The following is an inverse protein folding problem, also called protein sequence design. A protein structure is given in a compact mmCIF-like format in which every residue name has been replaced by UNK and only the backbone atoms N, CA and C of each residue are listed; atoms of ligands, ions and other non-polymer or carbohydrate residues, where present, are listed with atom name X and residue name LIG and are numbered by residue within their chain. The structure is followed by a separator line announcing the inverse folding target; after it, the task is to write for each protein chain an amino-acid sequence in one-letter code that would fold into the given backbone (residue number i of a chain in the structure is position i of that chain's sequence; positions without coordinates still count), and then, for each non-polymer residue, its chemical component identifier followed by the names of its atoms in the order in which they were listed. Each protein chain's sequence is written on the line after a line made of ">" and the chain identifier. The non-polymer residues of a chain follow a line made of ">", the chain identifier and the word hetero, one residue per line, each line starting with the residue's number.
data_IF_893190564035
#
_entry.id   IF_893190564035
#
_cell.length_a   1.000
_cell.length_b   1.000
_cell.length_c   1.000
_cell.angle_alpha   90.00
_cell.angle_beta   90.00
_cell.angle_gamma   90.00
#
_symmetry.space_group_name_H-M   'P 1'
#
loop_
_entity.id
_entity.type
_entity.pdbx_description
1 polymer ?
#
# COMPACT_ATOMS: atom_id res chain seq x y z
N UNK A 1 7.13 -32.15 1.84
CA UNK A 1 5.27 -31.90 1.33
C UNK A 1 5.48 -30.12 2.02
N UNK A 2 5.37 -29.59 1.17
CA UNK A 2 5.01 -28.15 1.06
C UNK A 2 3.86 -27.89 1.55
N UNK A 3 3.19 -27.64 2.93
CA UNK A 3 2.24 -27.24 3.25
C UNK A 3 1.71 -25.81 3.00
N UNK A 4 0.76 -26.58 1.62
CA UNK A 4 -0.04 -24.97 0.58
C UNK A 4 -0.56 -24.27 1.87
N UNK A 5 0.15 -23.04 2.25
CA UNK A 5 -0.12 -22.23 3.39
C UNK A 5 -1.52 -21.76 2.56
N UNK A 6 -3.15 -21.56 3.54
CA UNK A 6 -4.35 -20.78 3.03
C UNK A 6 -4.09 -19.26 3.02
N UNK A 7 -4.84 -18.30 3.02
CA UNK A 7 -5.20 -17.45 2.67
C UNK A 7 -5.89 -17.22 4.20
N UNK A 8 -5.56 -16.56 5.11
CA UNK A 8 -6.02 -15.97 6.56
C UNK A 8 -6.22 -14.32 6.12
N UNK A 9 -7.59 -14.02 7.44
CA UNK A 9 -7.89 -12.51 7.09
C UNK A 9 -6.75 -11.97 7.94
N UNK A 10 -7.07 -10.57 8.29
CA UNK A 10 -5.70 -10.08 9.03
C UNK A 10 -6.24 -9.66 10.31
N UNK A 11 -7.27 -10.05 11.10
CA UNK A 11 -7.91 -10.26 11.92
C UNK A 11 -6.86 -11.75 12.51
N UNK A 12 -7.27 -12.88 11.70
CA UNK A 12 -6.41 -14.01 11.97
C UNK A 12 -4.80 -14.22 12.50
N UNK A 13 -4.36 -13.41 10.82
CA UNK A 13 -2.75 -13.12 11.07
C UNK A 13 -2.22 -12.60 12.28
N UNK A 14 -3.16 -11.52 12.92
CA UNK A 14 -2.98 -11.06 14.29
C UNK A 14 -2.79 -11.92 15.62
N UNK A 15 -3.88 -13.22 15.17
CA UNK A 15 -3.89 -14.09 15.91
C UNK A 15 -2.84 -15.71 15.87
N UNK A 16 -2.49 -15.93 14.89
CA UNK A 16 -2.04 -17.04 14.52
C UNK A 16 -1.18 -17.13 13.98
N UNK A 17 -0.15 -18.22 14.88
CA UNK A 17 1.00 -18.56 14.76
C UNK A 17 1.23 -19.18 13.04
N UNK A 18 2.04 -18.77 12.45
CA UNK A 18 2.54 -19.64 11.27
C UNK A 18 3.48 -20.68 11.43
N UNK A 19 4.18 -21.31 10.72
CA UNK A 19 5.52 -22.62 10.24
C UNK A 19 6.71 -21.17 10.80
N UNK A 20 7.31 -21.68 11.70
CA UNK A 20 8.17 -20.72 12.07
C UNK A 20 9.30 -20.17 11.17
N UNK A 21 9.66 -21.31 10.10
CA UNK A 21 10.55 -21.28 8.87
C UNK A 21 10.09 -20.83 7.54
N UNK A 22 8.30 -20.32 8.19
CA UNK A 22 7.68 -19.79 6.28
C UNK A 22 8.49 -18.67 5.90
N UNK A 23 8.48 -18.15 5.17
CA UNK A 23 9.15 -17.12 4.45
C UNK A 23 8.55 -15.63 4.58
N UNK A 24 8.70 -14.80 5.32
CA UNK A 24 7.68 -13.54 5.10
C UNK A 24 8.54 -12.48 3.87
N UNK A 25 9.74 -12.07 4.15
CA UNK A 25 10.22 -11.14 2.96
C UNK A 25 11.83 -11.79 2.82
N UNK A 26 12.07 -11.39 1.91
CA UNK A 26 13.80 -11.62 1.13
C UNK A 26 13.90 -10.16 0.52
N UNK A 27 15.15 -10.60 0.14
CA UNK A 27 15.75 -9.38 -0.75
C UNK A 27 17.14 -10.35 -1.37
N UNK A 28 18.11 -9.35 -1.84
CA UNK A 28 19.08 -10.58 -2.87
C UNK A 28 19.71 -10.99 -2.14
N UNK A 29 19.91 -11.25 -0.76
CA UNK A 29 20.37 -11.81 0.01
C UNK A 29 20.52 -12.24 1.22
N UNK A 30 19.64 -11.96 1.43
CA UNK A 30 18.39 -12.65 3.04
C UNK A 30 17.11 -13.03 2.42
N UNK A 31 16.52 -14.28 3.37
CA UNK A 31 15.01 -14.03 3.86
C UNK A 31 15.04 -14.09 4.76
N UNK A 32 13.23 -13.81 5.35
CA UNK A 32 13.49 -13.23 6.68
C UNK A 32 11.91 -14.23 7.43
N UNK A 33 12.41 -15.42 8.00
CA UNK A 33 11.49 -15.96 8.41
C UNK A 33 9.82 -15.59 9.35
N UNK A 34 8.95 -15.97 9.74
CA UNK A 34 7.92 -15.67 10.30
C UNK A 34 8.89 -16.11 11.73
N UNK A 35 9.55 -16.90 12.26
CA UNK A 35 10.04 -16.59 13.81
C UNK A 35 10.86 -15.07 13.66
N UNK A 36 11.73 -14.65 13.35
CA UNK A 36 12.11 -13.52 13.43
C UNK A 36 11.03 -12.33 13.06
N UNK A 37 10.23 -12.61 12.11
CA UNK A 37 8.99 -11.25 11.92
C UNK A 37 8.22 -11.32 13.17
N UNK A 38 7.78 -12.32 14.32
CA UNK A 38 7.43 -12.76 15.66
C UNK A 38 8.17 -12.00 16.61
N UNK A 39 9.71 -12.44 16.23
CA UNK A 39 10.70 -11.84 17.48
C UNK A 39 10.51 -10.09 17.49
N UNK A 40 10.86 -9.80 16.14
CA UNK A 40 10.82 -8.57 15.88
C UNK A 40 9.69 -7.67 16.48
N UNK A 41 8.18 -8.58 15.78
CA UNK A 41 6.71 -7.61 16.10
C UNK A 41 6.34 -7.61 18.02
N UNK A 42 7.11 -8.84 18.45
CA UNK A 42 6.66 -8.19 19.84
C UNK A 42 7.41 -7.87 20.69
N UNK A 43 8.69 -7.32 20.25
CA UNK A 43 9.54 -6.02 20.71
C UNK A 43 8.82 -4.75 20.48
N UNK A 44 8.50 -4.68 19.61
CA UNK A 44 8.13 -3.31 19.05
C UNK A 44 6.59 -3.28 19.44
N UNK A 45 5.92 -4.28 19.40
CA UNK A 45 4.37 -4.66 20.69
C UNK A 45 4.92 -3.79 22.01
N UNK A 46 5.70 -4.45 22.78
CA UNK A 46 6.18 -4.58 24.29
C UNK A 46 6.54 -2.37 24.34
N UNK A 47 7.44 -2.02 23.37
CA UNK A 47 7.53 -0.92 23.44
C UNK A 47 6.27 0.21 22.90
N UNK A 48 5.47 -0.24 22.62
CA UNK A 48 4.30 0.92 21.80
C UNK A 48 3.15 0.62 22.98
N UNK A 49 2.66 -0.97 23.42
CA UNK A 49 1.66 -1.00 24.47
C UNK A 49 2.30 -0.44 25.37
N UNK A 50 3.64 0.08 26.03
CA UNK A 50 4.23 0.89 27.31
C UNK A 50 4.05 2.24 26.92
N UNK A 51 3.90 2.56 25.92
CA UNK A 51 4.42 4.01 25.52
C UNK A 51 2.59 5.09 25.91
N UNK A 52 2.82 6.09 26.13
CA UNK A 52 1.69 7.09 26.18
C UNK A 52 1.27 7.56 24.76
N UNK A 53 1.94 7.37 23.64
CA UNK A 53 1.93 7.34 22.60
C UNK A 53 0.54 7.15 22.12
N UNK A 54 -0.70 7.73 21.07
CA UNK A 54 -2.06 7.23 20.78
C UNK A 54 -1.84 6.93 18.94
N UNK A 55 -1.31 8.34 18.50
CA UNK A 55 -1.24 8.34 17.14
C UNK A 55 0.18 7.98 16.70
N UNK A 56 0.15 7.17 15.92
CA UNK A 56 1.76 6.80 15.20
C UNK A 56 2.24 6.51 14.19
N UNK A 57 2.86 7.78 13.66
CA UNK A 57 2.92 8.08 12.51
C UNK A 57 4.03 6.85 12.13
N UNK A 58 4.08 5.81 10.49
CA UNK A 58 4.90 5.16 10.27
C UNK A 58 6.00 5.24 8.80
N UNK A 59 7.05 5.88 8.71
CA UNK A 59 7.48 6.27 7.53
C UNK A 59 9.09 5.80 7.67
N UNK A 60 8.78 4.42 6.45
CA UNK A 60 9.70 3.62 6.21
C UNK A 60 10.12 2.75 4.45
N UNK A 61 11.20 3.11 4.19
CA UNK A 61 11.55 2.91 2.51
C UNK A 61 11.71 1.41 3.02
N UNK A 62 12.03 0.88 4.00
CA UNK A 62 12.00 -1.02 4.29
C UNK A 62 10.56 -1.58 4.24
N UNK A 63 10.04 -2.06 3.44
CA UNK A 63 9.10 -3.07 3.66
C UNK A 63 8.80 -4.17 4.98
N UNK A 64 9.94 -4.61 5.16
CA UNK A 64 9.95 -5.61 6.03
C UNK A 64 9.65 -4.69 7.70
N UNK A 65 10.49 -3.88 7.70
CA UNK A 65 10.26 -2.18 8.73
C UNK A 65 9.16 -2.12 8.95
N UNK A 66 8.54 -1.79 7.72
CA UNK A 66 7.22 -1.02 7.94
C UNK A 66 6.32 -2.28 8.01
N UNK A 67 6.37 -3.62 7.59
CA UNK A 67 5.29 -4.46 8.06
C UNK A 67 5.01 -4.64 9.33
N UNK A 68 6.37 -4.58 10.39
CA UNK A 68 6.66 -4.95 11.62
C UNK A 68 5.79 -3.76 12.06
N UNK A 69 6.18 -2.59 12.23
CA UNK A 69 5.69 -1.92 12.90
C UNK A 69 4.19 -1.01 12.39
N UNK A 70 4.08 -1.61 11.49
CA UNK A 70 2.08 -1.58 10.91
C UNK A 70 0.94 -2.44 11.63
N UNK A 71 1.67 -3.84 12.19
CA UNK A 71 1.42 -5.11 13.19
C UNK A 71 1.27 -4.12 14.39
N UNK A 72 2.25 -3.73 13.94
CA UNK A 72 2.87 -4.07 16.06
C UNK A 72 2.06 -2.65 16.34
N UNK A 73 1.91 -1.44 15.89
CA UNK A 73 0.42 -0.31 15.73
C UNK A 73 -0.46 -1.14 15.93
N UNK A 74 -1.41 -1.83 15.09
CA UNK A 74 -2.23 -2.48 15.29
C UNK A 74 -2.65 -3.31 16.19
N UNK A 75 -1.49 -4.31 16.46
CA UNK A 75 -2.00 -5.05 17.99
C UNK A 75 -1.82 -4.24 19.49
N UNK A 76 -1.14 -3.41 19.43
CA UNK A 76 -1.11 -1.80 20.60
C UNK A 76 -2.17 -1.50 20.12
N UNK A 77 -3.18 -1.21 19.22
CA UNK A 77 -4.42 -0.64 19.31
C UNK A 77 -3.77 1.46 19.10
N UNK A 78 -2.55 1.33 18.26
CA UNK A 78 -2.96 2.62 18.11
C UNK A 78 -3.71 3.03 16.80
N UNK A 79 -3.34 4.61 16.67
CA UNK A 79 -4.20 5.13 15.53
C UNK A 79 -3.17 5.60 14.44
N UNK A 80 -2.79 4.53 13.40
CA UNK A 80 -2.11 4.34 12.42
C UNK A 80 -2.11 5.31 11.94
N UNK A 81 -0.81 6.48 11.44
CA UNK A 81 -0.81 7.59 10.56
C UNK A 81 0.51 6.96 8.89
N UNK A 82 -0.25 7.46 7.93
CA UNK A 82 0.47 7.03 7.12
C UNK A 82 0.64 8.45 6.14
N UNK A 83 2.03 9.12 6.57
CA UNK A 83 2.35 10.39 5.70
C UNK A 83 2.08 10.48 4.35
N UNK A 84 2.72 9.26 3.51
CA UNK A 84 2.42 9.54 1.98
C UNK A 84 3.29 9.68 1.44
N UNK A 85 4.39 10.37 1.90
CA UNK A 85 5.82 11.37 1.76
C UNK A 85 6.59 11.07 2.69
N UNK A 86 8.07 10.67 2.20
CA UNK A 86 9.35 10.35 3.19
C UNK A 86 9.99 11.92 3.54
N UNK A 87 10.00 13.01 2.61
CA UNK A 87 10.68 13.97 2.84
C UNK A 87 10.39 14.74 4.19
N UNK A 88 11.76 15.05 4.88
CA UNK A 88 11.73 15.92 5.81
C UNK A 88 11.21 16.87 6.37
N UNK A 89 10.38 17.80 5.53
CA UNK A 89 9.39 18.93 5.80
C UNK A 89 8.39 18.44 5.67
N UNK A 90 7.86 17.97 4.11
CA UNK A 90 6.34 17.17 4.38
C UNK A 90 6.22 16.41 6.15
N UNK A 91 6.96 15.88 6.78
CA UNK A 91 6.52 14.80 8.05
C UNK A 91 6.61 16.30 9.01
N UNK A 92 7.55 17.14 8.87
CA UNK A 92 7.23 18.18 9.91
C UNK A 92 5.69 19.11 10.33
N UNK A 93 5.43 18.98 8.95
CA UNK A 93 4.59 19.84 8.46
C UNK A 93 2.91 18.80 8.85
N UNK A 94 3.38 17.75 8.65
CA UNK A 94 2.24 17.10 9.07
C UNK A 94 2.24 16.58 10.35
N UNK A 95 3.28 17.02 11.50
CA UNK A 95 3.73 16.72 12.73
C UNK A 95 2.32 16.55 14.28
N UNK A 96 1.29 17.75 13.79
CA UNK A 96 0.46 17.97 13.94
C UNK A 96 -0.65 16.68 14.47
N UNK A 97 -0.41 15.93 13.72
CA UNK A 97 -1.14 14.81 13.23
C UNK A 97 -0.74 13.23 14.11
N UNK A 98 0.61 13.60 15.17
CA UNK A 98 0.83 12.17 15.80
C UNK A 98 1.85 12.85 16.64
N UNK A 99 1.56 11.93 17.59
CA UNK A 99 2.29 11.65 18.67
C UNK A 99 3.78 11.34 18.93
N UNK A 100 4.19 10.39 17.84
CA UNK A 100 5.20 9.55 17.32
C UNK A 100 5.32 9.25 16.13
N UNK A 101 6.87 9.58 15.51
CA UNK A 101 7.26 9.21 13.89
C UNK A 101 7.78 7.48 14.01
N UNK A 102 7.68 6.64 13.88
CA UNK A 102 8.79 5.61 13.40
C UNK A 102 9.41 5.68 12.18
N UNK A 103 10.76 5.44 11.83
CA UNK A 103 11.15 5.52 10.83
C UNK A 103 12.60 4.60 10.69
N UNK A 104 12.73 4.04 9.69
CA UNK A 104 14.34 3.77 9.15
C UNK A 104 15.42 4.62 8.54
N UNK A 105 16.68 4.08 8.73
CA UNK A 105 17.79 4.41 8.44
C UNK A 105 17.62 5.09 7.11
N UNK A 106 17.15 5.20 6.21
CA UNK A 106 16.97 6.16 5.12
C UNK A 106 15.94 7.22 5.04
N UNK A 107 15.12 7.45 6.39
CA UNK A 107 14.60 8.71 6.73
C UNK A 107 15.78 9.73 7.36
N UNK A 108 15.88 10.96 6.93
CA UNK A 108 17.08 12.41 7.50
C UNK A 108 16.42 12.72 8.29
N UNK A 109 17.21 13.75 9.20
CA UNK A 109 16.67 14.26 10.65
C UNK A 109 15.15 15.21 10.20
N UNK A 110 14.14 14.86 10.86
CA UNK A 110 12.82 15.50 10.77
C UNK A 110 12.83 15.99 12.14
N UNK A 111 12.31 17.22 12.33
CA UNK A 111 11.73 18.25 13.49
C UNK A 111 10.83 18.07 13.79
N UNK A 112 10.55 16.78 14.47
CA UNK A 112 9.13 16.36 15.44
C UNK A 112 9.71 16.16 16.90
N UNK A 113 8.58 15.98 17.78
CA UNK A 113 8.98 15.59 18.96
C UNK A 113 9.21 14.49 19.55
N UNK A 114 8.75 13.49 19.04
CA UNK A 114 9.35 12.06 19.40
C UNK A 114 9.57 11.34 17.86
N UNK A 115 10.77 11.05 17.40
CA UNK A 115 11.30 9.76 16.55
C UNK A 115 11.83 8.78 17.32
N UNK A 116 11.06 7.14 16.91
CA UNK A 116 11.93 6.49 16.85
C UNK A 116 12.36 5.34 16.03
N UNK A 117 14.04 5.42 15.84
CA UNK A 117 13.91 4.65 14.74
C UNK A 117 14.15 3.04 14.63
N UNK A 118 13.45 2.59 14.41
CA UNK A 118 12.61 0.85 14.38
C UNK A 118 14.12 -0.09 14.14
N UNK A 119 15.07 0.08 13.37
CA UNK A 119 16.44 -0.59 13.24
C UNK A 119 17.15 -0.80 14.37
N UNK A 120 17.29 0.34 15.27
CA UNK A 120 17.70 0.68 16.48
C UNK A 120 17.39 -0.21 17.51
N UNK A 121 16.00 0.07 17.50
CA UNK A 121 15.00 -0.81 18.64
C UNK A 121 15.21 -2.28 18.35
N UNK A 122 15.14 -2.47 17.23
CA UNK A 122 15.12 -4.25 16.42
C UNK A 122 16.86 -4.67 16.78
N UNK A 123 17.59 -3.91 16.81
CA UNK A 123 19.11 -3.94 17.36
C UNK A 123 19.71 -4.46 18.41
N UNK A 124 18.95 -3.77 19.59
CA UNK A 124 18.84 -3.49 20.69
C UNK A 124 19.44 -4.73 21.40
N UNK A 125 18.38 -5.55 21.04
CA UNK A 125 17.84 -6.97 21.66
C UNK A 125 19.14 -8.17 21.11
N UNK A 126 19.72 -8.18 20.06
CA UNK A 126 20.73 -8.85 19.43
C UNK A 126 21.83 -8.76 19.96
N UNK A 127 22.31 -7.21 20.56
CA UNK A 127 23.65 -7.51 20.83
C UNK A 127 23.95 -7.61 22.17
N UNK A 128 22.66 -8.07 23.30
CA UNK A 128 22.78 -7.60 24.93
C UNK A 128 24.15 -6.37 24.88
N UNK A 129 23.39 -5.15 24.31
CA UNK A 129 23.82 -4.12 25.17
C UNK A 129 22.48 -3.18 25.76
N UNK A 130 22.86 -2.32 26.33
CA UNK A 130 21.87 -1.42 27.32
C UNK A 130 20.72 -0.92 26.58
N UNK A 131 19.34 -0.61 27.35
CA UNK A 131 18.53 -0.47 26.71
C UNK A 131 18.43 1.06 25.74
N UNK A 132 17.33 0.37 24.76
CA UNK A 132 17.71 1.79 23.75
C UNK A 132 17.20 3.07 24.26
N UNK A 133 18.06 4.05 24.65
CA UNK A 133 17.54 5.30 24.83
C UNK A 133 16.98 5.70 23.31
N UNK A 134 15.39 5.88 23.74
CA UNK A 134 15.03 6.93 22.59
C UNK A 134 15.48 8.41 22.45
N UNK A 135 16.32 8.31 21.71
CA UNK A 135 16.68 9.74 20.88
C UNK A 135 15.67 10.57 21.11
N UNK A 136 15.35 11.36 22.45
CA UNK A 136 14.72 12.60 22.59
C UNK A 136 15.79 13.52 22.33
N UNK A 137 15.52 14.94 21.76
CA UNK A 137 15.86 15.95 21.40
C UNK A 137 15.32 16.50 22.59
N UNK A 138 16.29 16.82 23.68
CA UNK A 138 16.42 17.35 24.65
C UNK A 138 14.73 17.82 25.64
N UNK A 139 14.67 16.79 26.34
CA UNK A 139 13.78 17.03 27.64
C UNK A 139 13.32 15.62 28.03
N UNK A 140 13.73 14.85 29.09
CA UNK A 140 13.35 14.04 30.28
C UNK A 140 13.84 12.97 29.11
N UNK A 141 14.67 12.15 29.26
CA UNK A 141 15.33 10.39 28.56
C UNK A 141 14.19 9.86 29.83
N UNK A 142 13.04 9.69 29.07
CA UNK A 142 12.23 8.49 29.56
C UNK A 142 12.97 7.25 30.02
N UNK A 143 13.59 6.82 31.22
CA UNK A 143 13.66 5.70 31.52
C UNK A 143 12.97 5.06 31.27
N UNK A 144 13.20 3.84 30.09
CA UNK A 144 12.73 2.98 29.90
C UNK A 144 13.25 1.89 30.64
N UNK A 145 12.55 2.04 32.16
CA UNK A 145 12.72 1.02 33.13
C UNK A 145 13.70 -0.44 32.71
N UNK A 146 14.73 -0.68 33.04
CA UNK A 146 15.22 -2.31 33.08
C UNK A 146 14.11 -3.11 32.86
N UNK A 147 13.16 -3.49 32.36
CA UNK A 147 12.02 -4.09 32.17
C UNK A 147 13.07 -5.87 31.81
N UNK A 148 13.29 -6.19 32.63
CA UNK A 148 13.22 -7.70 32.06
C UNK A 148 13.15 -8.18 30.97
N UNK A 149 13.72 -8.91 29.89
CA UNK A 149 13.08 -9.45 28.93
C UNK A 149 12.13 -10.86 29.03
N UNK A 150 10.88 -10.64 29.43
CA UNK A 150 9.88 -11.01 29.67
C UNK A 150 9.37 -10.86 28.16
N UNK A 151 9.96 -11.88 27.54
CA UNK A 151 8.97 -12.21 26.14
C UNK A 151 7.85 -11.96 26.19
N UNK A 152 7.56 -10.85 26.02
CA UNK A 152 5.50 -11.11 25.68
C UNK A 152 5.40 -12.62 24.98
N UNK A 153 5.28 -13.25 25.26
CA UNK A 153 4.54 -14.05 24.40
C UNK A 153 3.11 -13.98 23.29
N UNK A 154 3.58 -13.11 22.89
CA UNK A 154 2.07 -12.55 21.75
C UNK A 154 0.91 -13.96 21.51
N UNK A 155 1.21 -15.00 21.82
CA UNK A 155 0.26 -16.31 22.50
C UNK A 155 -0.64 -15.54 23.66
N UNK A 156 0.27 -14.97 24.65
CA UNK A 156 -0.52 -14.47 25.80
C UNK A 156 -1.13 -12.98 25.70
N UNK A 157 -1.65 -12.15 24.95
CA UNK A 157 -2.35 -11.14 23.96
C UNK A 157 -3.52 -11.60 23.34
N UNK A 158 -4.85 -11.37 24.40
CA UNK A 158 -6.17 -11.94 24.20
C UNK A 158 -6.29 -11.42 22.59
N UNK A 159 -5.56 -11.99 21.72
CA UNK A 159 -5.55 -11.63 19.88
C UNK A 159 -6.63 -12.07 19.59
N UNK A 160 -7.53 -12.39 19.73
CA UNK A 160 -9.00 -12.97 19.33
C UNK A 160 -9.83 -11.93 19.82
N UNK A 161 -9.50 -10.74 20.46
CA UNK A 161 -10.23 -10.00 21.05
C UNK A 161 -9.93 -8.70 19.94
N UNK A 162 -9.57 -8.42 19.10
CA UNK A 162 -8.81 -7.32 18.31
C UNK A 162 -9.83 -6.95 17.31
N UNK A 163 -11.00 -6.01 17.71
CA UNK A 163 -11.75 -5.48 17.06
C UNK A 163 -11.21 -4.69 15.69
N UNK A 164 -11.39 -5.26 14.63
CA UNK A 164 -10.06 -4.49 13.04
C UNK A 164 -11.20 -2.83 12.73
N UNK A 165 -12.50 -3.25 13.59
CA UNK A 165 -13.29 -1.50 13.23
C UNK A 165 -13.05 -0.42 14.30
N UNK A 166 -12.10 -0.65 15.72
CA UNK A 166 -11.83 -0.15 16.55
C UNK A 166 -10.39 0.72 16.34
N UNK A 167 -9.92 -0.40 15.05
CA UNK A 167 -8.41 0.33 14.63
C UNK A 167 -8.15 1.18 13.27
N UNK A 168 -7.88 2.09 13.78
CA UNK A 168 -8.22 3.97 12.84
C UNK A 168 -6.28 3.70 12.02
N UNK A 169 -6.71 3.84 10.68
CA UNK A 169 -6.12 4.33 9.93
C UNK A 169 -6.06 5.41 9.25
N UNK A 170 -5.25 6.43 9.14
CA UNK A 170 -5.17 7.98 8.71
C UNK A 170 -4.24 7.90 7.33
N UNK A 171 -4.31 7.76 5.58
CA UNK A 171 -3.46 8.15 5.25
C UNK A 171 -3.48 9.58 4.31
N UNK A 172 -2.43 10.22 4.04
CA UNK A 172 -2.17 11.49 3.72
C UNK A 172 -1.82 11.05 2.01
N UNK A 173 -2.63 11.89 1.62
CA UNK A 173 -2.51 11.85 -0.09
C UNK A 173 -2.22 13.40 0.14
N UNK A 174 -1.40 14.03 -1.22
CA UNK A 174 -1.49 15.34 -2.05
C UNK A 174 -2.53 15.46 -2.32
N UNK A 175 -3.09 16.51 -2.05
CA UNK A 175 -4.70 17.23 -1.94
C UNK A 175 -4.38 18.10 -3.20
N UNK A 176 -4.77 17.95 -4.02
CA UNK A 176 -5.07 19.38 -5.32
C UNK A 176 -4.88 21.00 -5.14
N UNK A 177 -5.52 21.01 -3.88
CA UNK A 177 -4.91 22.06 -3.39
C UNK A 177 -3.47 22.69 -2.74
N UNK A 178 -2.65 21.78 -2.85
CA UNK A 178 -1.32 21.99 -2.28
C UNK A 178 -1.17 21.33 -0.41
N UNK A 179 -1.93 21.22 0.05
CA UNK A 179 -2.30 21.06 1.42
C UNK A 179 -2.54 19.58 0.99
N UNK A 180 -1.93 18.51 2.60
CA UNK A 180 -2.21 17.20 2.09
C UNK A 180 -3.61 17.04 2.64
N UNK A 181 -4.05 15.87 1.91
CA UNK A 181 -5.75 15.84 2.45
C UNK A 181 -5.27 14.21 3.47
N UNK A 182 -6.42 14.40 4.53
CA UNK A 182 -6.56 13.36 5.36
C UNK A 182 -7.74 12.45 5.18
N UNK A 183 -7.21 11.34 4.87
CA UNK A 183 -8.46 9.77 4.61
C UNK A 183 -8.65 8.84 5.59
N UNK A 184 -9.39 8.86 6.37
CA UNK A 184 -9.83 7.98 7.41
C UNK A 184 -10.26 6.53 7.00
N UNK A 185 -10.11 5.63 7.44
CA UNK A 185 -10.04 3.95 7.47
C UNK A 185 -9.76 3.57 8.51
N UNK A 186 -10.69 2.18 8.83
CA UNK A 186 -10.43 1.54 9.45
C UNK A 186 -9.67 0.03 9.09
N UNK A 187 -8.94 -0.55 9.91
CA UNK A 187 -7.92 -2.08 9.70
C UNK A 187 -8.97 -3.06 9.09
N UNK A 188 -10.95 -2.91 9.85
CA UNK A 188 -12.10 -3.87 8.78
C UNK A 188 -12.02 -3.43 7.83
N UNK A 189 -11.73 -2.16 7.38
CA UNK A 189 -11.77 -1.62 5.76
C UNK A 189 -10.88 -2.49 4.88
N UNK A 190 -9.85 -2.52 5.20
CA UNK A 190 -8.61 -2.87 4.52
C UNK A 190 -8.94 -4.57 4.53
N UNK A 191 -9.04 -5.08 5.77
CA UNK A 191 -9.46 -6.46 5.92
C UNK A 191 -10.00 -7.15 4.79
N UNK A 192 -11.48 -6.13 4.39
CA UNK A 192 -12.60 -6.65 3.60
C UNK A 192 -12.13 -6.54 2.14
N UNK A 193 -10.97 -5.65 1.45
CA UNK A 193 -10.45 -5.31 0.41
C UNK A 193 -9.42 -6.80 0.25
N UNK A 194 -9.06 -6.98 1.50
CA UNK A 194 -7.86 -8.15 0.96
C UNK A 194 -8.51 -9.06 0.79
N UNK A 195 -9.47 -9.50 1.51
CA UNK A 195 -10.42 -10.53 1.19
C UNK A 195 -11.02 -10.74 -0.27
N UNK A 196 -11.77 -9.59 -0.75
CA UNK A 196 -11.98 -9.85 -1.78
C UNK A 196 -10.82 -9.86 -2.96
N UNK A 197 -9.54 -9.18 -2.44
CA UNK A 197 -8.66 -9.33 -3.83
C UNK A 197 -8.02 -10.64 -3.83
N UNK A 198 -8.13 -11.41 -2.41
CA UNK A 198 -7.68 -13.40 -2.75
C UNK A 198 -8.81 -13.75 -3.57
N UNK A 199 -9.97 -13.66 -2.99
CA UNK A 199 -11.03 -13.88 -3.90
C UNK A 199 -11.25 -14.06 -5.04
N UNK A 200 -10.39 -13.15 -6.09
CA UNK A 200 -10.03 -12.73 -7.37
C UNK A 200 -8.72 -13.38 -8.13
N UNK A 201 -8.05 -13.25 -7.36
CA UNK A 201 -6.72 -13.28 -7.51
C UNK A 201 -5.34 -14.18 -6.30
N UNK A 202 -6.29 -14.76 -5.37
CA UNK A 202 -5.19 -15.73 -4.81
C UNK A 202 -4.45 -16.67 -5.07
N UNK A 203 -4.92 -17.79 -6.16
CA UNK A 203 -4.38 -18.24 -6.31
C UNK A 203 -3.01 -18.16 -7.23
N UNK A 204 -2.87 -16.77 -8.35
CA UNK A 204 -1.65 -16.31 -9.03
C UNK A 204 -0.99 -16.12 -7.25
N UNK A 205 -1.08 -15.90 -6.55
CA UNK A 205 0.28 -15.59 -5.23
C UNK A 205 0.30 -17.11 -5.32
N UNK A 206 -0.10 -17.97 -5.11
CA UNK A 206 0.29 -19.60 -4.20
C UNK A 206 1.83 -19.67 -4.73
N UNK A 207 2.84 -19.64 -4.10
CA UNK A 207 3.58 -20.73 -4.86
C UNK A 207 4.47 -19.04 -5.37
N UNK A 208 4.30 -18.23 -5.09
CA UNK A 208 5.02 -17.15 -6.28
C UNK A 208 5.60 -15.85 -5.10
N UNK A 209 6.35 -14.96 -5.52
CA UNK A 209 6.84 -14.33 -5.02
C UNK A 209 6.14 -12.69 -4.63
N UNK A 210 6.07 -11.71 -3.73
CA UNK A 210 5.60 -10.42 -4.88
C UNK A 210 7.09 -9.58 -4.61
N UNK A 211 6.71 -8.84 -5.81
CA UNK A 211 7.77 -8.05 -5.92
C UNK A 211 7.24 -6.90 -6.35
N UNK A 212 7.87 -5.46 -6.23
CA UNK A 212 6.93 -4.34 -5.92
C UNK A 212 8.25 -3.13 -6.84
N UNK A 213 7.22 -1.89 -7.12
CA UNK A 213 7.91 -0.80 -7.45
C UNK A 213 7.25 0.17 -7.12
N UNK A 214 6.48 -0.08 -6.42
CA UNK A 214 4.93 1.11 -5.76
C UNK A 214 5.26 1.06 -4.58
N UNK A 215 5.50 2.41 -3.82
CA UNK A 215 5.64 2.50 -2.45
C UNK A 215 4.53 1.90 -1.44
N UNK A 216 5.07 0.91 -0.61
CA UNK A 216 3.49 0.65 0.31
C UNK A 216 3.28 2.07 1.40
N UNK A 217 3.78 3.16 1.34
CA UNK A 217 3.41 4.05 2.07
C UNK A 217 1.67 4.76 1.48
N UNK A 218 1.40 3.98 0.14
CA UNK A 218 -0.34 4.42 -0.25
C UNK A 218 -0.94 3.35 0.02
N UNK A 219 -2.15 3.48 -0.40
CA UNK A 219 -2.99 2.68 -0.06
C UNK A 219 -3.14 1.04 -0.91
N UNK A 220 -2.56 1.23 -2.50
CA UNK A 220 -2.56 0.10 -3.23
C UNK A 220 -1.15 -0.39 -2.55
N UNK A 221 0.11 -0.06 -2.36
CA UNK A 221 0.85 -0.27 -1.97
C UNK A 221 0.93 -1.03 -0.93
N UNK A 222 -0.06 -0.96 0.19
CA UNK A 222 -0.65 -1.36 1.51
C UNK A 222 -0.71 -2.52 1.22
N UNK A 223 -1.82 -2.33 0.79
CA UNK A 223 -2.51 -3.68 0.56
C UNK A 223 -2.10 -4.79 -0.53
N UNK A 224 -2.14 -4.64 -1.97
CA UNK A 224 -0.99 -5.44 -2.82
C UNK A 224 0.60 -6.43 -2.17
N UNK A 225 1.06 -4.97 -1.46
CA UNK A 225 2.68 -5.39 -1.49
C UNK A 225 2.67 -5.76 -0.28
N UNK A 226 2.27 -5.42 1.04
CA UNK A 226 2.15 -5.85 2.12
C UNK A 226 1.21 -6.77 2.86
N UNK A 227 0.00 -6.24 2.90
CA UNK A 227 -1.19 -6.78 3.70
C UNK A 227 -1.92 -7.87 3.11
N UNK A 228 -2.00 -8.12 1.78
CA UNK A 228 -2.58 -9.34 1.13
C UNK A 228 -1.79 -10.55 0.77
N UNK A 229 -0.20 -10.21 0.47
CA UNK A 229 1.29 -11.23 0.74
C UNK A 229 0.99 -11.91 2.12
N UNK A 230 0.85 -11.24 3.28
CA UNK A 230 1.06 -11.91 4.37
C UNK A 230 -0.04 -12.11 5.00
N UNK A 231 -1.55 -11.96 4.83
CA UNK A 231 -2.81 -12.53 4.98
C UNK A 231 -2.83 -14.08 3.93
N UNK A 232 -1.80 -13.87 3.00
CA UNK A 232 -1.90 -15.07 1.89
C UNK A 232 -0.78 -16.13 2.55
N UNK A 233 0.15 -16.02 3.28
CA UNK A 233 1.32 -16.55 3.61
C UNK A 233 2.69 -16.40 2.26
N UNK A 234 2.58 -15.24 1.46
CA UNK A 234 3.41 -15.32 0.23
C UNK A 234 4.28 -14.44 0.43
N UNK A 235 5.70 -14.52 0.18
CA UNK A 235 6.62 -13.67 0.92
C UNK A 235 6.83 -12.68 -0.12
N UNK A 236 7.20 -11.17 0.32
CA UNK A 236 7.19 -9.98 -0.69
C UNK A 236 9.06 -9.62 -0.39
N UNK A 237 9.16 -8.51 -1.19
CA UNK A 237 10.49 -8.00 -1.91
C UNK A 237 10.60 -6.83 -0.27
N UNK A 238 11.59 -6.98 0.41
CA UNK A 238 12.01 -6.13 1.09
C UNK A 238 12.12 -4.63 0.08
N UNK A 239 12.84 -4.29 -0.46
CA UNK A 239 13.16 -2.88 -1.53
C UNK A 239 12.03 -3.18 -2.78
N UNK A 240 11.98 -1.60 -3.11
CA UNK A 240 11.36 -1.31 -4.18
C UNK A 240 12.99 -1.67 -5.81
N UNK A 241 11.53 -2.36 -6.67
CA UNK A 241 12.55 -2.55 -8.14
C UNK A 241 12.14 -0.91 -8.16
N UNK A 242 13.46 0.12 -8.75
CA UNK A 242 13.09 1.48 -9.01
C UNK A 242 12.96 1.65 -10.97
N UNK A 243 13.69 0.76 -11.23
CA UNK A 243 13.92 0.69 -12.90
C UNK A 243 13.75 -0.73 -13.72
N UNK A 244 13.58 -0.25 -14.92
CA UNK A 244 12.80 -1.56 -15.73
C UNK A 244 14.07 -2.62 -15.39
N UNK A 245 15.41 -2.53 -16.11
CA UNK A 245 16.03 -3.22 -15.97
C UNK A 245 16.49 -4.23 -14.23
N UNK A 246 15.93 -3.66 -13.62
CA UNK A 246 16.01 -4.37 -12.35
C UNK A 246 15.01 -5.14 -12.25
N UNK A 247 13.61 -5.16 -12.65
CA UNK A 247 12.45 -5.75 -13.09
C UNK A 247 12.94 -7.12 -13.80
N UNK A 248 13.45 -6.82 -15.02
CA UNK A 248 13.74 -8.13 -16.22
C UNK A 248 15.18 -8.81 -15.36
N UNK A 249 16.15 -8.41 -14.33
CA UNK A 249 17.04 -9.18 -13.81
C UNK A 249 16.87 -9.87 -12.63
N UNK A 250 15.51 -9.22 -11.54
CA UNK A 250 14.90 -10.05 -10.62
C UNK A 250 13.59 -10.76 -11.05
N UNK A 251 12.86 -10.38 -12.13
CA UNK A 251 11.69 -11.45 -12.57
C UNK A 251 12.16 -13.02 -12.77
N UNK A 252 10.88 -13.62 -12.45
CA UNK A 252 11.03 -14.77 -13.03
C UNK A 252 9.66 -15.45 -12.71
N UNK A 253 9.25 -16.54 -13.30
CA UNK A 253 8.18 -17.07 -13.33
C UNK A 253 7.20 -17.49 -12.24
N UNK A 254 7.82 -16.86 -11.34
CA UNK A 254 7.69 -17.51 -9.61
C UNK A 254 7.16 -15.75 -8.83
N UNK A 255 7.26 -14.92 -9.80
CA UNK A 255 6.95 -13.41 -9.40
C UNK A 255 6.26 -13.15 -9.97
N UNK A 256 5.13 -12.17 -8.60
CA UNK A 256 3.99 -11.19 -9.48
C UNK A 256 5.00 -10.29 -8.98
N UNK A 257 4.45 -8.72 -9.85
CA UNK A 257 4.84 -7.49 -9.82
C UNK A 257 3.45 -6.56 -9.47
N UNK A 258 3.45 -5.81 -8.75
CA UNK A 258 2.83 -5.02 -8.40
C UNK A 258 3.96 -3.92 -8.67
N UNK A 259 3.16 -2.78 -9.80
CA UNK A 259 3.58 -1.73 -10.35
C UNK A 259 2.96 -0.60 -10.61
N UNK A 260 3.19 0.48 -11.27
CA UNK A 260 2.44 1.49 -11.65
C UNK A 260 2.66 1.65 -13.31
N UNK A 261 1.63 2.57 -14.07
CA UNK A 261 1.48 3.22 -15.27
C UNK A 261 2.85 3.79 -15.70
N UNK A 262 3.25 4.69 -14.32
CA UNK A 262 4.90 5.85 -14.49
C UNK A 262 5.99 4.64 -15.11
N UNK A 263 5.87 3.40 -14.40
CA UNK A 263 7.07 2.24 -14.30
C UNK A 263 6.79 1.65 -16.01
N UNK A 264 5.77 1.03 -15.91
CA UNK A 264 5.15 0.37 -17.36
C UNK A 264 5.41 1.19 -18.27
N UNK A 265 5.22 2.43 -18.88
CA UNK A 265 4.97 3.14 -19.21
C UNK A 265 6.98 3.12 -20.21
N UNK A 266 7.77 3.29 -18.94
CA UNK A 266 9.46 3.03 -19.18
C UNK A 266 9.59 1.86 -19.77
N UNK A 267 9.40 0.41 -19.87
CA UNK A 267 9.40 -0.57 -20.51
C UNK A 267 9.45 -0.41 -21.99
N UNK A 268 9.03 0.35 -22.98
CA UNK A 268 9.21 0.97 -23.79
C UNK A 268 10.38 0.87 -24.91
N UNK A 269 11.90 1.03 -23.56
CA UNK A 269 12.97 1.28 -24.01
C UNK A 269 13.63 -0.08 -23.67
N UNK A 270 12.95 -1.07 -23.09
CA UNK A 270 13.46 -2.56 -22.55
C UNK A 270 13.25 -3.30 -24.58
N UNK A 271 14.81 -4.25 -24.34
CA UNK A 271 14.83 -5.33 -25.37
C UNK A 271 14.66 -6.70 -24.87
N UNK A 272 14.95 -7.06 -23.80
CA UNK A 272 15.06 -8.32 -22.91
C UNK A 272 13.52 -8.61 -22.40
N UNK A 273 13.20 -10.04 -22.40
CA UNK A 273 12.17 -10.19 -21.64
C UNK A 273 12.33 -11.41 -20.69
N UNK A 274 11.24 -11.14 -19.78
CA UNK A 274 11.16 -11.94 -18.50
C UNK A 274 9.75 -12.50 -18.31
N UNK A 275 9.37 -13.65 -18.20
CA UNK A 275 8.60 -14.35 -17.85
C UNK A 275 7.98 -13.95 -16.21
N UNK A 276 6.86 -13.30 -16.67
CA UNK A 276 5.99 -13.48 -14.89
C UNK A 276 4.72 -14.11 -14.43
N UNK A 277 5.08 -14.58 -13.16
CA UNK A 277 3.48 -14.87 -12.82
C UNK A 277 2.06 -13.96 -12.91
N UNK A 278 2.78 -12.61 -12.49
CA UNK A 278 1.60 -11.70 -13.23
C UNK A 278 1.97 -10.31 -12.62
N UNK A 279 1.47 -9.52 -13.22
CA UNK A 279 1.70 -8.14 -13.52
C UNK A 279 0.02 -7.18 -12.69
N UNK A 280 0.62 -6.38 -11.46
CA UNK A 280 -0.92 -5.73 -11.62
C UNK A 280 -0.16 -4.19 -11.54
N UNK A 281 -1.06 -3.19 -11.82
CA UNK A 281 -1.11 -1.82 -12.05
C UNK A 281 -2.55 -0.65 -11.72
N UNK A 282 -2.15 -0.20 -10.53
CA UNK A 282 -2.63 0.82 -10.06
C UNK A 282 -2.16 2.46 -10.13
N UNK A 283 -3.08 2.91 -9.83
CA UNK A 283 -2.24 4.59 -9.11
C UNK A 283 -2.42 5.73 -10.49
N UNK A 284 -2.84 5.10 -11.86
CA UNK A 284 -3.50 6.12 -13.12
C UNK A 284 -3.45 5.58 -14.10
N UNK A 285 -3.93 6.18 -15.20
CA UNK A 285 -4.24 5.48 -16.49
C UNK A 285 -3.24 4.69 -17.15
N UNK A 286 -3.19 3.32 -17.41
CA UNK A 286 -2.34 2.80 -18.79
C UNK A 286 -2.65 2.88 -19.96
N UNK A 287 -1.87 3.55 -20.41
CA UNK A 287 -1.86 3.19 -21.97
C UNK A 287 -1.57 2.33 -22.60
N UNK A 288 -2.75 1.53 -23.68
CA UNK A 288 -2.90 0.80 -24.11
C UNK A 288 -1.81 0.09 -24.69
N UNK A 289 -0.61 0.87 -25.13
CA UNK A 289 0.40 0.41 -25.68
C UNK A 289 1.12 -0.14 -24.61
N UNK A 290 1.02 0.38 -23.40
CA UNK A 290 2.24 0.21 -22.50
C UNK A 290 1.96 -1.45 -22.00
N UNK A 291 0.14 -1.68 -22.05
CA UNK A 291 -0.01 -2.61 -21.57
C UNK A 291 -0.24 -4.08 -22.78
N UNK A 292 0.45 -3.60 -23.95
CA UNK A 292 0.93 -4.33 -24.66
C UNK A 292 2.45 -4.41 -24.95
N UNK A 293 3.27 -3.67 -24.40
CA UNK A 293 4.31 -3.61 -24.25
C UNK A 293 4.99 -4.40 -22.98
N UNK A 294 3.80 -4.78 -22.01
CA UNK A 294 4.31 -5.52 -21.10
C UNK A 294 3.92 -6.68 -20.83
N UNK A 295 2.51 -7.14 -22.04
CA UNK A 295 2.79 -8.35 -22.46
C UNK A 295 3.43 -8.82 -23.28
N UNK A 296 4.58 -8.40 -23.72
CA UNK A 296 5.72 -8.92 -25.26
C UNK A 296 6.81 -8.71 -24.08
N UNK A 297 7.21 -7.70 -22.71
CA UNK A 297 8.41 -8.34 -21.99
C UNK A 297 8.13 -9.19 -20.99
N UNK A 298 7.05 -9.12 -19.99
CA UNK A 298 6.36 -9.50 -18.99
C UNK A 298 5.62 -10.36 -19.05
N UNK A 299 4.79 -11.19 -20.00
CA UNK A 299 4.14 -11.95 -20.36
C UNK A 299 3.07 -12.17 -20.24
N UNK A 300 2.17 -11.15 -19.79
CA UNK A 300 1.25 -10.50 -19.06
C UNK A 300 0.82 -9.25 -19.48
N UNK A 301 -0.75 -9.41 -20.16
CA UNK A 301 -1.24 -7.77 -19.81
C UNK A 301 -1.51 -7.44 -18.13
N UNK A 302 -1.36 -6.52 -17.84
CA UNK A 302 -1.32 -5.73 -16.42
C UNK A 302 -2.81 -5.98 -16.12
N UNK A 303 -3.28 -6.48 -14.57
CA UNK A 303 -4.43 -6.35 -14.12
C UNK A 303 -4.47 -5.03 -13.69
N UNK A 304 -5.25 -4.32 -14.62
CA UNK A 304 -5.57 -2.76 -13.63
C UNK A 304 -6.14 -2.65 -12.90
N UNK A 305 -6.32 -1.89 -11.30
CA UNK A 305 -7.41 -1.83 -10.65
C UNK A 305 -7.40 -0.56 -10.51
N UNK A 306 -8.81 0.19 -10.69
CA UNK A 306 -9.25 1.14 -10.69
C UNK A 306 -9.74 1.42 -9.00
N UNK A 307 -9.49 2.77 -8.48
CA UNK A 307 -9.70 3.31 -7.39
C UNK A 307 -9.09 4.49 -6.92
N UNK A 308 -9.23 4.74 -5.51
CA UNK A 308 -8.71 5.92 -5.07
C UNK A 308 -8.20 5.19 -3.65
N UNK A 309 -7.63 6.47 -2.62
CA UNK A 309 -7.56 6.27 -1.04
C UNK A 309 -8.69 6.16 -0.62
N UNK A 310 -9.80 6.85 -0.97
CA UNK A 310 -11.30 6.95 -0.38
C UNK A 310 -11.95 5.96 -0.81
N UNK A 311 -12.51 5.32 -1.78
CA UNK A 311 -12.91 4.56 -2.04
C UNK A 311 -12.34 2.94 -2.22
N UNK A 312 -11.45 2.91 -2.20
CA UNK A 312 -10.36 1.56 -2.13
C UNK A 312 -10.74 0.98 -3.62
N UNK A 313 -10.32 -0.13 -3.92
CA UNK A 313 -10.92 -0.79 -5.16
C UNK A 313 -11.91 -0.60 -5.47
N UNK A 314 -12.36 -0.17 -6.67
CA UNK A 314 -13.59 -0.08 -7.68
C UNK A 314 -13.73 -1.08 -8.61
N UNK A 315 -12.67 -1.17 -9.35
CA UNK A 315 -13.36 -2.18 -10.75
C UNK A 315 -11.61 -2.73 -10.63
N UNK A 316 -11.88 -3.81 -11.83
CA UNK A 316 -10.33 -4.07 -12.36
C UNK A 316 -10.31 -4.29 -14.00
N UNK A 317 -9.63 -4.11 -15.05
CA UNK A 317 -9.82 -4.81 -16.23
C UNK A 317 -8.06 -5.59 -16.63
N UNK A 318 -8.09 -6.46 -17.76
CA UNK A 318 -6.81 -6.73 -18.39
C UNK A 318 -7.20 -5.39 -19.69
N UNK A 319 -6.12 -4.51 -20.28
CA UNK A 319 -6.55 -3.64 -20.79
C UNK A 319 -6.17 -4.55 -22.55
N UNK A 320 -6.84 -5.27 -23.19
CA UNK A 320 -6.19 -5.43 -24.76
C UNK A 320 -6.67 -4.35 -25.84
N UNK A 321 -7.56 -3.41 -25.78
CA UNK A 321 -7.68 -2.18 -26.46
C UNK A 321 -8.70 -1.48 -25.66
N UNK A 322 -8.59 -0.01 -25.79
CA UNK A 322 -9.42 1.44 -25.44
C UNK A 322 -10.34 1.38 -24.90
N UNK A 323 -11.20 0.28 -25.30
CA UNK A 323 -12.41 0.07 -25.47
C UNK A 323 -12.63 -1.35 -24.32
N UNK A 324 -11.70 -1.88 -24.03
CA UNK A 324 -12.03 -2.68 -22.65
C UNK A 324 -12.52 -1.92 -21.20
N UNK A 325 -13.64 -2.99 -21.03
CA UNK A 325 -13.95 -2.35 -19.88
C UNK A 325 -13.88 -2.54 -18.75
N UNK A 326 -14.09 -1.98 -17.61
CA UNK A 326 -13.72 -2.31 -16.27
C UNK A 326 -14.68 -2.94 -15.93
N UNK A 327 -14.11 -3.60 -15.02
CA UNK A 327 -15.53 -4.67 -14.12
C UNK A 327 -15.57 -4.53 -12.73
N UNK A 328 -16.37 -4.04 -12.55
CA UNK A 328 -17.13 -3.88 -10.76
C UNK A 328 -16.40 -5.39 -9.91
N UNK A 329 -15.96 -5.13 -8.85
CA UNK A 329 -15.33 -6.18 -7.53
C UNK A 329 -17.34 -6.64 -7.54
N UNK A 330 -17.40 -7.57 -7.27
CA UNK A 330 -18.37 -8.56 -6.59
C UNK A 330 -19.39 -7.96 -5.68
N UNK A 331 -18.60 -7.67 -4.55
CA UNK A 331 -18.87 -6.59 -3.33
C UNK A 331 -18.95 -4.88 -3.46
N UNK A 332 -19.21 -4.64 -4.85
CA UNK A 332 -19.50 -3.15 -5.01
C UNK A 332 -20.67 -3.14 -6.13
N UNK A 333 -21.72 -1.89 -5.50
CA UNK A 333 -22.56 -1.96 -6.42
C UNK A 333 -22.48 -0.25 -6.56
N UNK A 334 -22.79 -0.40 -8.15
CA UNK A 334 -22.36 1.07 -8.83
C UNK A 334 -23.95 1.53 -9.34
N UNK A 335 -23.82 2.84 -9.35
CA UNK A 335 -25.11 3.44 -10.09
C UNK A 335 -24.27 4.90 -10.71
N UNK A 336 -24.98 5.59 -11.52
CA UNK A 336 -24.61 7.08 -12.53
C UNK A 336 -25.77 7.87 -11.70
N UNK A 337 -25.02 9.31 -11.55
CA UNK A 337 -25.92 10.04 -10.94
C UNK A 337 -26.06 11.23 -12.49
N UNK A 338 -26.81 12.21 -12.51
CA UNK A 338 -27.48 13.15 -13.39
C UNK A 338 -26.26 13.67 -14.71
N UNK A 339 -25.37 13.43 -13.93
CA UNK A 339 -23.79 13.79 -14.57
C UNK A 339 -22.84 12.83 -15.27
N UNK A 340 -23.37 11.26 -15.19
CA UNK A 340 -23.33 10.10 -15.73
C UNK A 340 -21.82 9.82 -14.68
N UNK A 341 -21.74 10.66 -13.69
CA UNK A 341 -20.18 10.41 -12.59
C UNK A 341 -20.90 9.28 -11.97
N UNK A 342 -20.21 8.32 -11.57
CA UNK A 342 -20.40 6.73 -10.78
C UNK A 342 -20.83 6.66 -9.25
N UNK A 343 -21.67 6.64 -8.67
CA UNK A 343 -21.22 6.24 -7.23
C UNK A 343 -21.46 5.23 -6.96
N UNK A 344 -21.29 5.12 -5.40
CA UNK A 344 -20.91 3.28 -5.16
C UNK A 344 -21.62 3.18 -3.68
N UNK A 345 -21.75 1.79 -3.30
CA UNK A 345 -22.05 1.99 -2.66
C UNK A 345 -21.10 0.27 -2.06
N UNK A 346 -20.12 0.48 -1.04
CA UNK A 346 -18.95 0.07 -0.73
C UNK A 346 -18.76 -0.19 0.61
N UNK A 347 -18.31 -1.51 0.89
CA UNK A 347 -17.96 -2.06 2.11
C UNK A 347 -16.73 -1.39 2.51
N UNK A 348 -15.67 -0.43 2.19
CA UNK A 348 -14.18 -0.17 1.94
C UNK A 348 -14.64 1.46 2.37
N UNK A 349 -15.96 1.92 2.56
CA UNK A 349 -16.22 3.25 2.38
C UNK A 349 -17.23 2.95 3.74
N UNK A 350 -18.58 2.68 3.12
CA UNK A 350 -19.61 2.61 4.15
C UNK A 350 -20.65 1.71 3.45
N UNK A 351 -21.46 0.79 4.09
CA UNK A 351 -22.02 -0.18 3.56
C UNK A 351 -23.42 0.58 3.28
N UNK A 352 -24.01 1.27 3.80
CA UNK A 352 -25.15 1.90 3.50
C UNK A 352 -25.27 3.60 2.95
N UNK A 353 -24.09 3.90 2.70
CA UNK A 353 -24.50 5.04 2.12
C UNK A 353 -23.69 5.14 0.97
N UNK A 354 -24.37 6.33 -0.02
CA UNK A 354 -23.67 6.15 -1.55
C UNK A 354 -22.94 7.16 -1.83
N UNK A 355 -21.26 6.78 -2.07
CA UNK A 355 -19.93 7.55 -2.05
C UNK A 355 -20.17 7.94 -3.37
N UNK A 356 -20.09 9.60 -3.80
CA UNK A 356 -20.48 10.17 -5.49
C UNK A 356 -18.80 10.37 -5.59
N UNK A 357 -18.61 9.44 -6.23
CA UNK A 357 -17.04 10.13 -7.27
C UNK A 357 -17.27 10.94 -8.01
N UNK A 358 -16.39 11.57 -8.60
CA UNK A 358 -15.90 12.98 -9.59
C UNK A 358 -16.06 12.24 -11.14
N UNK A 359 -15.64 11.13 -11.33
CA UNK A 359 -15.92 9.64 -12.73
C UNK A 359 -16.40 9.94 -13.33
N UNK A 360 -16.64 10.43 -14.64
CA UNK A 360 -17.49 9.97 -15.60
C UNK A 360 -17.66 9.07 -16.11
N UNK A 361 -18.96 8.13 -15.92
CA UNK A 361 -18.53 6.74 -16.87
C UNK A 361 -19.84 6.33 -18.11
N UNK A 362 -19.80 5.54 -18.74
CA UNK A 362 -20.88 4.81 -19.31
C UNK A 362 -21.30 3.23 -18.86
N UNK A 363 -22.06 2.79 -18.41
CA UNK A 363 -22.12 1.98 -17.94
C UNK A 363 -22.73 0.75 -19.07
N UNK A 364 -22.03 -0.17 -19.71
CA UNK A 364 -21.92 -1.12 -20.10
C UNK A 364 -22.91 -2.59 -20.48
N UNK A 365 -22.83 -2.79 -18.73
CA UNK A 365 -24.07 -3.38 -18.02
C UNK A 365 -24.17 -3.33 -16.83
N UNK A 366 -24.63 -4.39 -15.80
CA UNK A 366 -25.03 -4.00 -14.41
C UNK A 366 -23.69 -3.77 -13.47
N UNK A 367 -22.24 -4.72 -14.02
CA UNK A 367 -20.87 -4.59 -13.21
C UNK A 367 -20.03 -4.29 -14.76
N UNK A 368 -20.18 -3.63 -15.59
CA UNK A 368 -19.36 -3.22 -16.29
C UNK A 368 -19.37 -1.69 -16.55
N UNK A 369 -18.43 -1.01 -17.63
CA UNK A 369 -18.47 0.29 -17.40
C UNK A 369 -17.19 0.86 -18.54
N UNK A 370 -17.62 1.80 -19.15
CA UNK A 370 -16.26 2.30 -19.55
C UNK A 370 -16.15 3.81 -18.91
N UNK A 371 -14.62 4.21 -18.46
CA UNK A 371 -14.47 5.35 -17.70
C UNK A 371 -13.89 6.52 -18.56
N UNK A 372 -14.47 7.60 -18.41
CA UNK A 372 -14.53 9.02 -19.86
C UNK A 372 -13.77 9.49 -18.97
N UNK A 373 -13.61 10.20 -18.12
CA UNK A 373 -12.78 11.01 -17.37
C UNK A 373 -13.24 11.68 -15.84
N UNK A 374 -12.66 12.32 -15.62
CA UNK A 374 -13.09 13.18 -14.19
C UNK A 374 -13.82 15.11 -14.60
N UNK A 375 -15.38 14.67 -13.98
CA UNK A 375 -15.38 16.48 -14.04
C UNK A 375 -14.93 17.36 -13.29
N UNK A 376 -14.08 17.01 -12.07
CA UNK A 376 -13.08 17.62 -11.20
C UNK A 376 -11.98 18.26 -12.10
N UNK A 377 -11.97 17.94 -13.49
CA UNK A 377 -10.83 18.25 -14.37
C UNK A 377 -11.48 19.09 -15.30
N UNK A 378 -12.38 19.35 -15.24
CA UNK A 378 -13.16 19.99 -16.18
C UNK A 378 -13.08 21.92 -15.69
N UNK A 379 -12.58 22.20 -17.05
CA UNK A 379 -12.70 23.65 -16.30
C UNK A 379 -13.66 24.39 -17.24
N UNK A 380 -14.45 25.63 -17.06
CA UNK A 380 -15.34 26.91 -18.04
C UNK A 380 -14.48 27.54 -18.24
N UNK A 381 -13.83 27.74 -19.66
CA UNK A 381 -13.54 29.02 -19.93
C UNK A 381 -14.46 29.51 -20.75
N UNK A 382 -14.98 30.83 -20.13
CA UNK A 382 -16.05 31.75 -20.85
C UNK A 382 -17.41 30.58 -20.84
N UNK A 383 -17.55 30.03 -21.86
CA UNK A 383 -18.75 29.51 -21.69
C UNK A 383 -18.79 28.04 -22.09
N UNK A 384 -17.19 27.28 -22.75
CA UNK A 384 -16.98 26.17 -22.81
C UNK A 384 -16.37 25.41 -21.79
N UNK A 385 -16.77 24.30 -21.66
CA UNK A 385 -15.96 23.26 -21.05
C UNK A 385 -14.66 22.28 -21.76
N UNK A 386 -13.87 22.69 -20.59
CA UNK A 386 -12.22 22.31 -21.75
C UNK A 386 -12.22 21.66 -20.15
N UNK A 387 -11.58 20.18 -20.84
CA UNK A 387 -10.90 19.04 -20.24
C UNK A 387 -9.12 19.46 -20.30
N UNK A 388 -9.09 19.22 -18.79
CA UNK A 388 -7.22 19.64 -18.59
C UNK A 388 -6.96 18.41 -19.09
N UNK A 389 -7.57 17.34 -19.01
CA UNK A 389 -6.88 15.79 -19.13
C UNK A 389 -6.70 15.79 -20.79
N UNK A 390 -7.48 16.35 -21.71
CA UNK A 390 -7.51 16.32 -23.31
C UNK A 390 -6.82 17.70 -23.69
N UNK A 391 -6.23 18.79 -23.00
CA UNK A 391 -5.06 19.71 -23.11
C UNK A 391 -3.83 19.10 -23.10
N UNK A 392 -4.05 18.21 -21.24
CA UNK A 392 -2.78 17.11 -21.28
C UNK A 392 -2.36 16.31 -22.65
N UNK A 393 -3.62 15.22 -22.83
CA UNK A 393 -3.39 14.33 -24.02
C UNK A 393 -2.47 15.39 -25.28
N UNK A 394 -3.25 16.38 -25.35
CA UNK A 394 -2.93 17.08 -26.70
C UNK A 394 -1.26 17.29 -26.72
N UNK A 395 -1.46 17.86 -25.35
CA UNK A 395 0.10 18.74 -25.70
C UNK A 395 1.38 17.83 -25.51
N UNK A 396 0.66 16.01 -24.77
CA UNK A 396 2.11 15.23 -24.92
C UNK A 396 2.14 14.45 -26.61
N UNK A 397 1.13 14.71 -27.61
CA UNK A 397 1.26 14.54 -28.59
C UNK A 397 2.67 15.05 -29.55
N UNK A 398 2.79 16.65 -28.84
CA UNK A 398 4.04 17.13 -29.27
C UNK A 398 5.51 16.80 -29.28
N UNK A 399 5.91 16.22 -30.10
CA UNK A 399 7.59 15.31 -30.08
C UNK A 399 8.71 16.08 -28.63
N UNK A 400 8.54 17.09 -28.47
CA UNK A 400 9.57 17.72 -27.33
C UNK A 400 8.69 17.27 -26.14
N UNK A 401 7.39 16.84 -25.86
CA UNK A 401 6.83 16.91 -24.35
C UNK A 401 6.46 15.22 -24.24
N UNK A 402 7.13 14.88 -23.28
CA UNK A 402 7.05 13.63 -22.48
C UNK A 402 6.12 13.47 -21.78
N UNK A 403 5.60 14.46 -20.69
CA UNK A 403 4.61 14.71 -19.77
C UNK A 403 4.20 15.64 -19.44
N UNK A 404 3.08 15.95 -19.46
CA UNK A 404 2.55 17.59 -19.09
C UNK A 404 1.49 17.46 -17.60
N UNK A 405 1.38 18.51 -16.86
CA UNK A 405 0.20 18.50 -15.86
C UNK A 405 -0.19 20.12 -16.16
N UNK A 406 -1.77 20.17 -16.35
CA UNK A 406 -2.34 21.04 -16.30
C UNK A 406 -3.38 21.85 -15.19
N UNK A 407 -2.71 22.59 -14.85
CA UNK A 407 -3.21 23.01 -13.10
C UNK A 407 -4.34 24.50 -13.79
#
# INVERSE_FOLDING_TARGET
>A
MTQTVSYISLSELLSQNRAPESIVCFDDNSEITWQTFNDDLSQLVHLLSSSPFQRVAICTQDSYLFSVAFLACAVSKKHIILPGNYQPCALTELSEHFDCLLVDDSIGEVEVSEVCNIQTILNSKRSNTETPTLLVNDLAAIELAVIDPVSIDLASIDLDSIDLAAIHLTLFTSGSSGTPKAIDKTLEHLDIEIAQLDKNWGDLLKGNRVHSTVSHQHIYGLLFRILWPLCSGVPFARHNLEYPEQILSHANKQSVLISSPALLKRLKHETQSAQLAGVFSSGGPLPTESAHQALNLLGHFPIEVFGSTETGGIAFRQQESAQTPWQLFDCIEASLNSENCIKLLSPYIDKNNWYQTADECEMVSSNQFILKGRTDRVIKIEEKRVSLVEVEKRLEQLPWISECVVI
#
